data_IF_234437698910
#
_entry.id   IF_234437698910
#
_cell.length_a   1.000
_cell.length_b   1.000
_cell.length_c   1.000
_cell.angle_alpha   90.00
_cell.angle_beta   90.00
_cell.angle_gamma   90.00
#
_symmetry.space_group_name_H-M   'P 1'
#
loop_
_entity.id
_entity.type
_entity.pdbx_description
1 polymer ?
#
# COMPACT_ATOMS: atom_id res chain seq x y z
N UNK A 1 -26.18 -7.15 -8.66
CA UNK A 1 -26.76 -6.43 -7.00
C UNK A 1 -25.50 -5.81 -6.54
N UNK A 2 -25.06 -4.81 -7.36
CA UNK A 2 -24.07 -3.40 -6.75
C UNK A 2 -25.13 -2.65 -6.75
N UNK A 3 -25.75 -2.24 -5.22
CA UNK A 3 -26.00 -0.52 -5.45
C UNK A 3 -25.06 -0.43 -4.31
N UNK A 4 -24.03 0.11 -5.35
CA UNK A 4 -23.41 1.19 -4.45
C UNK A 4 -23.96 2.37 -3.81
N UNK A 5 -23.85 3.07 -2.72
CA UNK A 5 -24.81 4.15 -1.74
C UNK A 5 -25.45 3.32 -0.43
N UNK A 6 -24.56 4.35 0.69
CA UNK A 6 -24.75 4.40 1.99
C UNK A 6 -23.85 3.72 2.97
N UNK A 7 -22.51 3.86 3.48
CA UNK A 7 -22.33 4.27 4.61
C UNK A 7 -20.76 4.34 4.50
N UNK A 8 -19.80 5.03 4.46
CA UNK A 8 -18.68 5.55 4.46
C UNK A 8 -17.69 4.82 5.26
N UNK A 9 -18.37 4.95 6.61
CA UNK A 9 -17.99 4.79 8.19
C UNK A 9 -17.97 2.86 8.13
N UNK A 10 -18.50 2.32 7.51
CA UNK A 10 -18.87 0.15 7.98
C UNK A 10 -17.33 -0.38 7.06
N UNK A 11 -16.64 -0.47 8.35
CA UNK A 11 -15.22 -1.58 8.17
C UNK A 11 -15.75 -2.54 7.18
N UNK A 12 -14.87 -3.53 6.55
CA UNK A 12 -15.85 -4.53 5.58
C UNK A 12 -15.81 -4.89 7.01
N UNK A 13 -17.41 -5.81 6.67
CA UNK A 13 -17.63 -6.91 7.59
C UNK A 13 -17.40 -7.77 7.76
N UNK A 14 -17.09 -8.49 9.18
CA UNK A 14 -16.01 -9.98 9.14
C UNK A 14 -16.09 -10.79 7.96
N UNK A 15 -17.28 -10.81 7.42
CA UNK A 15 -17.84 -11.50 6.23
C UNK A 15 -17.08 -11.23 5.12
N UNK A 16 -16.48 -9.91 4.60
CA UNK A 16 -15.90 -9.28 3.51
C UNK A 16 -14.65 -9.73 3.29
N UNK A 17 -14.12 -10.14 4.23
CA UNK A 17 -12.30 -10.62 4.04
C UNK A 17 -11.85 -11.96 3.98
N UNK A 18 -13.08 -13.01 4.11
CA UNK A 18 -12.78 -14.04 3.79
C UNK A 18 -12.68 -14.01 2.40
N UNK A 19 -13.66 -13.13 1.86
CA UNK A 19 -14.30 -13.18 0.48
C UNK A 19 -12.90 -12.78 -0.69
N UNK A 20 -12.07 -11.25 0.08
CA UNK A 20 -11.40 -10.64 -0.14
C UNK A 20 -10.41 -11.88 -0.46
N UNK A 21 -9.58 -12.78 1.08
CA UNK A 21 -8.78 -13.75 0.62
C UNK A 21 -8.92 -14.83 -0.34
N UNK A 22 -10.17 -14.84 -0.47
CA UNK A 22 -10.55 -16.12 -1.46
C UNK A 22 -10.39 -15.27 -3.04
N UNK A 23 -10.61 -14.21 -3.05
CA UNK A 23 -10.99 -13.92 -4.57
C UNK A 23 -8.98 -13.68 -5.07
N UNK A 24 -8.30 -13.34 -3.90
CA UNK A 24 -6.93 -13.02 -4.05
C UNK A 24 -6.07 -14.20 -3.93
N UNK A 25 -6.73 -15.46 -3.36
CA UNK A 25 -5.81 -16.91 -3.88
C UNK A 25 -6.30 -17.16 -5.38
N UNK A 26 -7.61 -16.67 -5.59
CA UNK A 26 -7.69 -17.22 -7.03
C UNK A 26 -7.28 -16.15 -8.13
N UNK A 27 -6.62 -15.42 -8.06
CA UNK A 27 -5.57 -14.73 -8.85
C UNK A 27 -6.60 -13.48 -9.47
N UNK A 28 -7.20 -12.74 -9.06
CA UNK A 28 -7.71 -11.61 -8.80
C UNK A 28 -6.60 -11.01 -8.08
N UNK A 29 -6.13 -9.80 -9.64
CA UNK A 29 -5.06 -8.87 -9.19
C UNK A 29 -5.08 -7.27 -9.02
N UNK A 30 -4.44 -7.58 -7.54
CA UNK A 30 -4.70 -7.02 -6.51
C UNK A 30 -4.23 -5.35 -7.50
N UNK A 31 -3.52 -5.20 -8.32
CA UNK A 31 -3.36 -3.83 -9.16
C UNK A 31 -4.74 -3.55 -9.78
N UNK A 32 -5.41 -4.22 -10.19
CA UNK A 32 -6.22 -3.53 -11.31
C UNK A 32 -7.78 -2.79 -10.15
N UNK A 33 -8.01 -2.29 -10.59
CA UNK A 33 -9.34 -1.44 -10.03
C UNK A 33 -10.10 -0.34 -10.93
N UNK A 34 -11.38 -0.09 -10.27
CA UNK A 34 -12.17 0.38 -11.50
C UNK A 34 -11.99 2.09 -11.30
N UNK A 35 -11.95 2.65 -9.65
CA UNK A 35 -12.25 3.33 -9.34
C UNK A 35 -10.85 4.49 -9.30
N UNK A 36 -11.42 5.75 -9.94
CA UNK A 36 -10.78 6.99 -10.38
C UNK A 36 -8.45 6.17 -10.83
N UNK A 37 -8.99 5.43 -11.77
CA UNK A 37 -7.71 4.74 -12.23
C UNK A 37 -6.72 4.40 -10.89
N UNK A 38 -6.96 4.27 -10.05
CA UNK A 38 -6.78 3.88 -8.87
C UNK A 38 -6.79 2.49 -8.63
N UNK A 39 -5.27 1.52 -8.26
CA UNK A 39 -5.73 0.07 -8.63
C UNK A 39 -6.48 -0.73 -6.76
N UNK A 40 -6.33 -1.59 -7.04
CA UNK A 40 -6.86 -2.21 -5.46
C UNK A 40 -6.44 -2.15 -4.31
N UNK A 41 -4.99 -1.99 -4.60
CA UNK A 41 -4.32 -1.64 -3.01
C UNK A 41 -4.35 -0.64 -2.67
N UNK A 42 -3.95 0.42 -4.18
CA UNK A 42 -4.63 2.33 -3.22
C UNK A 42 -6.32 2.55 -2.98
N UNK A 43 -7.02 1.59 -3.22
CA UNK A 43 -8.31 1.58 -2.85
C UNK A 43 -8.13 1.16 -0.81
N UNK A 44 -7.57 0.02 -1.02
CA UNK A 44 -7.56 -0.48 0.26
C UNK A 44 -6.72 0.62 1.38
N UNK A 45 -6.09 1.38 1.08
CA UNK A 45 -5.32 2.32 1.77
C UNK A 45 -6.54 3.44 1.39
N UNK A 46 -7.09 4.05 0.63
CA UNK A 46 -8.39 5.14 1.10
C UNK A 46 -9.31 4.73 1.92
N UNK A 47 -9.90 3.40 2.14
CA UNK A 47 -11.04 2.85 2.57
C UNK A 47 -10.39 2.44 4.18
N UNK A 48 -8.94 2.59 4.04
CA UNK A 48 -8.29 2.11 5.66
C UNK A 48 -8.75 0.29 5.90
N UNK A 49 -8.50 -0.12 4.80
CA UNK A 49 -8.60 -1.43 5.18
C UNK A 49 -7.71 -2.29 6.08
N UNK A 50 -7.81 -3.71 6.49
CA UNK A 50 -7.13 -3.97 7.31
C UNK A 50 -5.56 -4.22 6.73
N UNK A 51 -4.71 -4.15 7.73
CA UNK A 51 -3.17 -4.59 7.26
C UNK A 51 -3.10 -6.00 6.27
N UNK A 52 -3.38 -6.69 6.86
CA UNK A 52 -4.03 -8.31 6.29
C UNK A 52 -4.00 -7.94 4.81
N UNK A 53 -4.91 -7.55 4.77
CA UNK A 53 -5.01 -7.25 2.84
C UNK A 53 -4.02 -6.86 2.71
N UNK A 54 -3.72 -5.72 3.01
CA UNK A 54 -2.58 -5.09 1.97
C UNK A 54 -1.66 -5.92 2.01
N UNK A 55 -1.09 -6.50 3.03
CA UNK A 55 0.07 -7.79 2.94
C UNK A 55 -0.06 -9.52 2.17
N UNK A 56 -1.33 -9.36 2.14
CA UNK A 56 -1.88 -10.53 1.24
C UNK A 56 -1.92 -10.00 -0.51
N UNK A 57 -2.05 -8.33 -0.52
CA UNK A 57 -2.25 -7.80 -2.07
C UNK A 57 -1.30 -8.04 -2.34
N UNK A 58 0.26 -7.47 -1.56
CA UNK A 58 1.61 -7.45 -1.62
C UNK A 58 2.15 -8.90 -1.98
N UNK A 59 1.84 -9.86 -1.44
CA UNK A 59 1.79 -11.45 -1.57
C UNK A 59 1.42 -11.37 -2.96
N UNK A 60 0.61 -11.02 -3.45
CA UNK A 60 -0.05 -11.68 -4.66
C UNK A 60 0.64 -10.75 -6.04
N UNK A 61 1.24 -9.88 -5.30
CA UNK A 61 2.08 -9.17 -6.51
C UNK A 61 1.82 -7.78 -6.85
N UNK A 62 0.74 -7.12 -6.32
CA UNK A 62 0.69 -5.57 -5.84
C UNK A 62 2.22 -5.07 -5.27
N UNK A 63 2.38 -3.87 -6.50
CA UNK A 63 3.78 -3.43 -6.02
C UNK A 63 3.22 -1.59 -6.39
N UNK A 64 3.92 -0.73 -5.26
CA UNK A 64 4.35 0.55 -4.90
C UNK A 64 4.24 1.34 -5.55
N UNK A 65 3.68 2.03 -6.67
CA UNK A 65 4.43 3.59 -7.16
C UNK A 65 4.36 4.39 -6.54
N UNK A 66 4.41 5.70 -7.21
CA UNK A 66 4.21 6.81 -6.44
C UNK A 66 2.84 7.32 -6.12
N UNK A 67 1.90 7.00 -6.81
CA UNK A 67 0.74 7.11 -6.19
C UNK A 67 0.31 6.47 -5.14
N UNK A 68 0.03 5.33 -5.37
CA UNK A 68 -0.05 4.08 -3.66
C UNK A 68 1.19 4.55 -2.87
N UNK A 69 2.49 4.89 -2.85
CA UNK A 69 2.74 5.22 -1.66
C UNK A 69 2.53 6.64 -1.41
N UNK A 70 2.18 7.70 -1.93
CA UNK A 70 1.75 9.07 -1.30
C UNK A 70 0.72 8.61 -0.56
N UNK A 71 -0.47 7.92 -1.12
CA UNK A 71 -1.65 7.79 -0.38
C UNK A 71 -1.57 6.96 0.77
N UNK A 72 -0.65 6.21 1.27
CA UNK A 72 -0.57 5.62 2.34
C UNK A 72 0.24 6.94 3.24
N UNK A 73 1.13 8.01 2.88
CA UNK A 73 1.27 8.52 3.53
C UNK A 73 0.28 9.48 4.02
N UNK A 74 -0.49 10.35 2.54
CA UNK A 74 -1.55 11.26 2.78
C UNK A 74 -2.53 10.46 4.14
N UNK A 75 -2.74 9.50 3.92
CA UNK A 75 -3.55 8.59 5.02
C UNK A 75 -3.13 8.09 6.18
N UNK A 76 -2.15 8.44 5.76
CA UNK A 76 -1.50 8.27 8.01
C UNK A 76 -1.31 7.01 8.21
N UNK A 77 -1.32 5.95 7.86
CA UNK A 77 -1.10 4.81 7.44
C UNK A 77 0.47 4.73 7.87
N UNK A 78 0.64 4.47 8.70
CA UNK A 78 2.30 3.83 8.87
C UNK A 78 2.74 2.76 9.06
N UNK A 79 1.52 1.90 9.53
CA UNK A 79 1.60 0.12 9.61
C UNK A 79 2.02 -0.21 8.02
N UNK A 80 1.06 0.93 7.13
CA UNK A 80 1.04 0.18 5.29
C UNK A 80 2.59 1.15 4.58
N UNK A 81 3.26 1.71 5.43
CA UNK A 81 4.35 2.25 5.10
C UNK A 81 5.42 1.77 5.67
N UNK A 82 5.64 1.02 6.73
CA UNK A 82 6.37 0.25 7.39
C UNK A 82 6.57 -1.60 6.29
N UNK A 83 5.21 -1.82 6.07
CA UNK A 83 4.82 -2.93 5.39
C UNK A 83 5.46 -2.23 3.64
N UNK A 84 5.35 -1.54 3.30
CA UNK A 84 6.07 -1.24 2.07
C UNK A 84 7.25 -0.84 2.26
N UNK A 85 8.04 -0.81 2.90
CA UNK A 85 9.73 -0.77 3.28
C UNK A 85 10.03 -2.15 3.02
N UNK A 86 9.53 -3.05 4.34
CA UNK A 86 9.61 -4.28 4.21
C UNK A 86 9.55 -5.20 3.42
N UNK A 87 8.49 -5.04 2.77
CA UNK A 87 7.96 -6.54 2.17
C UNK A 87 7.54 -6.07 0.22
N UNK A 88 7.14 -4.65 0.11
CA UNK A 88 6.60 -4.74 -1.41
C UNK A 88 7.50 -4.30 -2.46
N UNK A 89 7.34 -4.68 -3.76
CA UNK A 89 7.77 -3.99 -4.76
C UNK A 89 7.96 -2.56 -4.72
N UNK A 90 8.83 -1.99 -4.48
CA UNK A 90 8.64 -0.35 -4.82
C UNK A 90 9.09 0.08 -6.20
N UNK A 91 7.94 1.11 -7.08
CA UNK A 91 8.67 1.35 -8.35
C UNK A 91 8.44 2.93 -7.99
N UNK A 92 8.40 3.34 -7.08
CA UNK A 92 7.87 4.99 -6.64
C UNK A 92 9.86 4.99 -5.98
N UNK A 93 10.29 6.16 -6.80
CA UNK A 93 11.62 6.68 -6.10
C UNK A 93 11.71 7.39 -5.02
N UNK A 94 13.27 7.03 -5.04
CA UNK A 94 13.61 8.26 -3.04
C UNK A 94 13.42 9.12 -3.00
N UNK A 95 13.78 9.77 -4.49
CA UNK A 95 13.25 11.31 -4.26
C UNK A 95 11.74 12.35 -3.94
N UNK A 96 11.06 10.98 -4.44
CA UNK A 96 9.61 11.37 -4.66
C UNK A 96 9.05 10.94 -3.36
N UNK A 97 9.46 9.82 -2.46
CA UNK A 97 8.93 9.09 -1.34
C UNK A 97 9.81 10.31 0.03
N UNK A 98 10.94 11.08 -0.27
CA UNK A 98 11.23 11.80 0.69
C UNK A 98 10.75 13.34 0.76
N UNK A 99 10.31 13.27 -0.88
CA UNK A 99 9.61 14.79 -0.99
C UNK A 99 8.30 14.89 -0.35
N UNK A 100 7.20 13.60 -0.66
CA UNK A 100 6.21 13.35 -0.01
C UNK A 100 6.16 13.47 1.28
N UNK A 101 6.81 12.74 1.94
CA UNK A 101 7.18 12.91 3.54
C UNK A 101 7.34 14.13 3.92
N UNK A 102 8.08 15.30 3.52
CA UNK A 102 8.28 15.94 3.56
C UNK A 102 6.85 17.31 3.90
N UNK A 103 5.89 16.73 2.98
CA UNK A 103 4.83 17.66 2.91
C UNK A 103 3.80 17.33 3.96
N UNK A 104 3.53 15.77 4.47
CA UNK A 104 3.01 15.56 5.82
C UNK A 104 3.48 16.16 6.55
N UNK A 105 2.71 16.52 7.85
CA UNK A 105 3.08 16.88 9.30
C UNK A 105 3.58 15.73 10.28
N UNK A 106 3.44 14.65 10.02
CA UNK A 106 3.52 13.18 10.78
C UNK A 106 4.90 13.41 11.02
N UNK A 107 5.69 12.96 11.91
CA UNK A 107 6.88 13.46 12.66
C UNK A 107 7.07 11.58 12.49
N UNK A 108 6.37 10.64 12.67
CA UNK A 108 6.80 9.41 12.18
C UNK A 108 6.73 8.40 11.50
N UNK A 109 6.20 9.07 10.05
CA UNK A 109 6.06 8.94 9.15
C UNK A 109 7.42 9.26 8.07
N UNK A 110 7.72 10.44 8.26
CA UNK A 110 9.05 11.42 8.01
C UNK A 110 9.48 10.60 8.96
N UNK A 111 10.39 9.94 9.60
CA UNK A 111 11.19 9.44 10.39
C UNK A 111 11.43 8.03 9.71
N UNK A 112 9.92 7.48 9.41
CA UNK A 112 10.19 6.06 8.74
C UNK A 112 10.62 5.80 7.16
N UNK A 113 10.10 6.91 6.72
CA UNK A 113 10.56 7.28 5.44
C UNK A 113 11.80 7.52 4.87
N UNK A 114 12.36 8.08 5.90
CA UNK A 114 13.99 8.66 6.00
C UNK A 114 14.68 7.70 5.86
N UNK A 115 14.53 6.28 7.01
CA UNK A 115 15.02 5.39 7.70
C UNK A 115 14.93 4.27 6.40
N UNK A 116 13.56 4.05 5.96
CA UNK A 116 13.67 2.98 4.56
C UNK A 116 14.14 3.30 3.58
N UNK A 117 14.42 4.51 2.97
CA UNK A 117 15.06 4.87 2.14
C UNK A 117 16.30 5.03 1.62
N UNK A 118 17.33 5.46 3.35
CA UNK A 118 18.67 4.64 3.37
C UNK A 118 19.02 3.46 3.52
N UNK A 119 18.14 2.61 3.77
CA UNK A 119 18.59 0.92 3.95
C UNK A 119 18.12 0.94 2.63
N UNK A 120 17.18 1.34 1.52
CA UNK A 120 17.01 0.75 0.25
C UNK A 120 18.85 1.18 -0.33
N UNK A 121 18.78 2.74 -0.03
CA UNK A 121 20.44 3.06 -0.71
C UNK A 121 21.55 1.96 -0.53
N UNK A 122 21.54 1.97 0.91
CA UNK A 122 22.82 1.40 1.20
C UNK A 122 22.57 -0.49 1.12
N UNK A 123 21.43 -1.10 0.18
CA UNK A 123 21.40 -2.08 -0.04
C UNK A 123 22.36 -2.37 -1.31
N UNK A 124 23.07 -3.06 -1.71
CA UNK A 124 23.95 -3.69 -2.68
C UNK A 124 23.08 -3.80 -3.89
N UNK A 125 23.44 -3.38 -5.40
CA UNK A 125 22.57 -3.74 -6.49
C UNK A 125 22.23 -4.41 -6.58
N UNK A 126 23.41 -5.94 -6.05
CA UNK A 126 22.53 -7.48 -6.30
C UNK A 126 21.91 -8.06 -5.52
N UNK A 127 21.78 -7.11 -4.23
CA UNK A 127 20.43 -7.50 -3.56
C UNK A 127 18.98 -7.60 -3.90
N UNK A 128 18.89 -6.69 -4.82
CA UNK A 128 17.78 -6.48 -5.71
C UNK A 128 17.44 -7.74 -6.73
N UNK A 129 18.05 -8.70 -6.94
CA UNK A 129 17.89 -9.50 -8.38
C UNK A 129 17.62 -10.82 -7.68
N UNK A 130 17.98 -10.87 -6.10
CA UNK A 130 17.27 -11.98 -5.66
C UNK A 130 15.97 -11.91 -4.77
N UNK A 131 14.86 -11.00 -4.66
CA UNK A 131 13.95 -10.85 -3.85
C UNK A 131 12.81 -11.03 -5.13
#
# INVERSE_FOLDING_TARGET
ACQGGGTYDSPPSNKTLPLIHYLLDNGADPQKGSWRDCGALCTALEFSRPLEILDKMIDKGATVDDFVFSEAVRSRRIDAVELFFEKATLHCSTKKMLHEARKTKDREIKSLVKAGVAKRTDQPKWWQIWK
#
